data_IF_758433820030
#
_entry.id   IF_758433820030
#
_cell.length_a   1.000
_cell.length_b   1.000
_cell.length_c   1.000
_cell.angle_alpha   90.00
_cell.angle_beta   90.00
_cell.angle_gamma   90.00
#
_symmetry.space_group_name_H-M   'P 1'
#
loop_
_entity.id
_entity.type
_entity.pdbx_description
1 polymer ?
#
# COMPACT_ATOMS: atom_id res chain seq x y z
N UNK A 1 8.24 -6.16 -13.26
CA UNK A 1 6.88 -5.76 -12.73
C UNK A 1 6.57 -6.14 -11.82
N UNK A 2 7.06 -6.84 -10.58
CA UNK A 2 7.03 -6.96 -9.10
C UNK A 2 7.91 -6.87 -8.11
N UNK A 3 7.83 -6.35 -7.19
CA UNK A 3 9.22 -6.33 -5.58
C UNK A 3 8.05 -7.62 -5.21
N UNK A 4 9.35 -8.26 -4.29
CA UNK A 4 8.67 -9.45 -3.34
C UNK A 4 9.01 -9.04 -1.80
N UNK A 5 8.61 -9.14 -0.75
CA UNK A 5 9.31 -8.63 0.67
C UNK A 5 9.43 -10.21 1.57
N UNK A 6 10.79 -10.13 1.42
CA UNK A 6 10.82 -11.82 2.23
C UNK A 6 10.40 -12.10 3.25
N UNK A 7 9.99 -11.11 4.24
CA UNK A 7 8.92 -11.31 5.09
C UNK A 7 7.73 -11.99 5.12
N UNK A 8 6.83 -12.06 3.67
CA UNK A 8 5.99 -12.72 3.39
C UNK A 8 6.13 -13.55 2.15
N UNK A 9 7.35 -14.34 2.56
CA UNK A 9 7.60 -15.28 1.42
C UNK A 9 7.42 -16.52 2.33
N UNK A 10 5.80 -16.77 2.77
CA UNK A 10 5.54 -17.93 3.33
C UNK A 10 4.56 -18.54 2.62
N UNK A 11 4.64 -20.26 2.94
CA UNK A 11 3.60 -21.19 2.46
C UNK A 11 2.36 -20.46 2.57
N UNK A 12 1.41 -20.65 1.05
CA UNK A 12 -0.05 -19.87 1.51
C UNK A 12 -0.29 -18.67 0.71
N UNK A 13 0.90 -18.11 1.40
CA UNK A 13 1.02 -16.66 0.91
C UNK A 13 1.60 -16.27 -0.43
N UNK A 14 0.71 -15.05 -1.15
CA UNK A 14 1.20 -14.70 -2.33
C UNK A 14 1.34 -13.28 -2.22
N UNK A 15 2.23 -12.81 -2.99
CA UNK A 15 2.23 -10.83 -2.96
C UNK A 15 2.98 -9.97 -3.62
N UNK A 16 2.52 -9.39 -3.95
CA UNK A 16 3.26 -8.07 -5.25
C UNK A 16 3.46 -6.75 -4.78
N UNK A 17 4.36 -6.60 -4.03
CA UNK A 17 4.34 -4.69 -5.36
C UNK A 17 4.76 -4.77 -6.16
N UNK A 18 3.38 -4.11 -7.02
CA UNK A 18 3.94 -4.33 -8.85
C UNK A 18 4.61 -2.55 -8.81
N UNK A 19 5.47 -2.78 -9.62
CA UNK A 19 6.21 -1.62 -10.61
C UNK A 19 5.21 -0.91 -11.83
N UNK A 20 5.53 0.10 -12.37
CA UNK A 20 5.15 0.44 -13.47
C UNK A 20 5.32 -0.25 -14.62
N UNK A 21 6.09 -1.07 -14.74
CA UNK A 21 6.70 -1.75 -16.08
C UNK A 21 5.43 -3.50 -16.34
N UNK A 22 5.65 -3.40 -17.36
CA UNK A 22 4.88 -4.90 -17.54
C UNK A 22 3.38 -4.26 -18.11
N UNK A 23 3.13 -3.36 -18.32
CA UNK A 23 1.68 -3.14 -18.68
C UNK A 23 1.34 -2.66 -20.26
N UNK A 24 0.30 -2.05 -20.51
CA UNK A 24 -0.28 -1.85 -22.04
C UNK A 24 -0.49 -0.35 -22.10
N UNK A 25 -0.31 0.54 -21.33
CA UNK A 25 -0.52 1.92 -20.96
C UNK A 25 0.67 2.85 -21.60
N UNK A 26 0.08 3.98 -21.69
CA UNK A 26 0.70 4.70 -22.86
C UNK A 26 1.07 6.05 -22.01
N UNK A 27 2.16 6.78 -22.14
CA UNK A 27 2.52 8.30 -21.53
C UNK A 27 2.56 8.28 -20.35
N UNK A 28 2.11 9.23 -19.92
CA UNK A 28 1.89 9.44 -18.08
C UNK A 28 1.65 7.97 -17.59
N UNK A 29 0.67 7.12 -18.30
CA UNK A 29 0.59 5.51 -17.12
C UNK A 29 1.49 4.81 -17.85
N UNK A 30 2.45 4.74 -18.36
CA UNK A 30 3.86 4.11 -18.60
C UNK A 30 4.03 2.92 -18.18
N UNK A 31 4.07 2.01 -17.40
CA UNK A 31 2.89 1.08 -18.34
C UNK A 31 1.63 0.25 -17.75
N UNK A 32 2.10 -0.58 -16.47
CA UNK A 32 1.05 -0.80 -15.57
C UNK A 32 0.55 -0.01 -14.81
N UNK A 33 -0.35 0.38 -15.06
CA UNK A 33 -1.32 1.37 -14.49
C UNK A 33 -2.27 0.70 -13.91
N UNK A 34 -2.63 0.49 -12.78
CA UNK A 34 -3.55 -0.33 -12.05
C UNK A 34 -5.14 0.53 -11.01
N UNK A 35 -4.61 2.02 -11.52
CA UNK A 35 -5.27 2.84 -10.99
C UNK A 35 -6.83 3.22 -11.79
N UNK A 36 -7.73 2.94 -11.23
CA UNK A 36 -9.10 2.82 -12.19
C UNK A 36 -9.89 4.33 -11.55
N UNK A 37 -8.97 5.32 -10.89
CA UNK A 37 -9.45 6.53 -10.29
C UNK A 37 -8.53 7.27 -11.49
N UNK A 38 -7.22 6.60 -12.55
CA UNK A 38 -6.98 8.02 -13.20
C UNK A 38 -7.92 7.94 -14.71
N UNK A 39 -7.10 9.09 -15.21
CA UNK A 39 -7.70 9.35 -16.69
C UNK A 39 -6.89 9.06 -17.36
N UNK A 40 -6.39 7.18 -17.51
CA UNK A 40 -6.10 6.68 -18.22
C UNK A 40 -7.36 5.73 -19.20
N UNK A 41 -6.93 4.75 -19.95
CA UNK A 41 -8.00 4.18 -21.01
C UNK A 41 -8.29 3.17 -19.36
N UNK A 42 -9.54 2.95 -19.74
CA UNK A 42 -10.35 2.15 -18.87
C UNK A 42 -10.16 0.70 -19.13
N UNK A 43 -9.62 0.38 -20.65
CA UNK A 43 -9.35 -1.07 -20.86
C UNK A 43 -8.48 -1.34 -20.66
N UNK A 44 -7.00 -0.04 -20.74
CA UNK A 44 -5.48 -0.36 -20.51
C UNK A 44 -5.99 -0.86 -18.74
N UNK A 45 -6.18 -0.20 -18.08
CA UNK A 45 -6.19 -0.24 -16.47
C UNK A 45 -6.71 -1.64 -16.73
N UNK A 46 -8.03 -2.04 -17.00
CA UNK A 46 -8.50 -3.57 -16.46
C UNK A 46 -8.00 -4.38 -17.07
N UNK A 47 -6.78 -4.50 -18.28
CA UNK A 47 -5.66 -4.99 -18.75
C UNK A 47 -4.63 -5.46 -17.78
N UNK A 48 -4.27 -4.13 -17.59
CA UNK A 48 -3.52 -4.26 -16.57
C UNK A 48 -3.40 -5.22 -15.18
N UNK A 49 -4.80 -4.39 -14.55
CA UNK A 49 -5.14 -5.35 -13.66
C UNK A 49 -5.68 -7.05 -13.74
N UNK A 50 -5.66 -7.57 -14.82
CA UNK A 50 -6.16 -8.90 -15.45
C UNK A 50 -4.42 -9.34 -15.02
N UNK A 51 -2.88 -8.95 -15.69
CA UNK A 51 -1.91 -9.69 -15.32
C UNK A 51 -1.54 -9.16 -13.87
N UNK A 52 -1.78 -8.37 -13.02
CA UNK A 52 -1.81 -8.21 -11.92
C UNK A 52 -2.12 -9.24 -10.73
N UNK A 53 -3.45 -9.79 -11.60
CA UNK A 53 -4.23 -10.73 -10.55
C UNK A 53 -3.48 -12.09 -11.18
N UNK A 54 -3.37 -12.10 -12.76
CA UNK A 54 -2.68 -13.17 -12.87
C UNK A 54 -1.37 -13.90 -12.03
N UNK A 55 -0.56 -12.54 -11.96
CA UNK A 55 0.85 -12.93 -11.15
C UNK A 55 0.60 -13.59 -9.26
N UNK A 56 -0.76 -13.02 -9.30
CA UNK A 56 -0.85 -13.48 -7.63
C UNK A 56 -1.87 -15.04 -7.92
N UNK A 57 -2.12 -15.40 -9.24
CA UNK A 57 -2.56 -16.74 -9.17
C UNK A 57 -4.09 -16.26 -8.59
N UNK A 58 -4.87 -15.09 -8.93
CA UNK A 58 -6.39 -15.02 -8.99
C UNK A 58 -6.62 -14.84 -10.07
N UNK A 59 -8.33 -14.86 -10.39
CA UNK A 59 -9.27 -14.52 -11.41
C UNK A 59 -9.10 -13.07 -11.44
N UNK A 60 -9.17 -12.25 -12.74
CA UNK A 60 -8.91 -10.17 -12.62
C UNK A 60 -10.44 -10.09 -11.43
N UNK A 61 -11.32 -10.51 -11.69
CA UNK A 61 -12.57 -9.52 -10.90
C UNK A 61 -12.44 -10.57 -9.50
N UNK A 62 -10.87 -10.59 -9.02
CA UNK A 62 -10.86 -11.56 -7.21
C UNK A 62 -10.06 -10.52 -7.03
N UNK A 63 -9.16 -9.58 -7.98
CA UNK A 63 -8.55 -8.77 -7.76
C UNK A 63 -9.14 -7.33 -6.59
N UNK A 64 -9.43 -7.31 -5.76
CA UNK A 64 -10.21 -6.43 -5.11
C UNK A 64 -9.42 -4.90 -4.53
N UNK A 65 -9.69 -4.15 -4.56
CA UNK A 65 -9.54 -2.41 -4.08
C UNK A 65 -10.29 -1.67 -3.22
N UNK A 66 -10.16 -0.72 -2.50
CA UNK A 66 -11.44 -0.11 -1.70
C UNK A 66 -11.04 1.45 -2.41
N UNK A 67 -12.02 2.38 -2.34
CA UNK A 67 -12.17 3.85 -2.68
C UNK A 67 -11.05 4.37 -1.37
N UNK A 68 -10.27 4.54 -1.89
CA UNK A 68 -9.22 5.11 -0.82
C UNK A 68 -9.42 7.08 -0.24
N UNK A 69 -9.52 6.97 0.53
CA UNK A 69 -9.94 8.74 1.01
C UNK A 69 -8.89 9.38 1.54
N UNK A 70 -7.54 8.38 2.05
CA UNK A 70 -7.23 8.71 3.53
C UNK A 70 -7.66 8.73 4.67
N UNK A 71 -8.29 7.87 5.20
CA UNK A 71 -9.27 7.55 6.32
C UNK A 71 -8.24 6.37 7.04
N UNK A 72 -9.13 6.36 8.37
CA UNK A 72 -8.19 5.61 9.13
C UNK A 72 -9.61 3.55 8.94
N UNK A 73 -10.14 4.26 7.87
CA UNK A 73 -11.52 3.01 7.85
C UNK A 73 -10.97 1.66 7.24
N UNK A 74 -11.33 0.39 7.56
CA UNK A 74 -10.97 -0.61 7.42
C UNK A 74 -12.00 -1.34 6.72
N UNK A 75 -12.40 -2.28 5.69
CA UNK A 75 -13.05 -2.92 5.53
C UNK A 75 -12.58 -4.49 5.32
N UNK A 76 -14.08 -5.44 6.14
CA UNK A 76 -13.28 -6.73 5.93
C UNK A 76 -13.67 -7.63 4.63
N UNK A 77 -13.44 -7.80 3.86
CA UNK A 77 -13.20 -8.68 2.66
C UNK A 77 -14.12 -10.06 2.52
N UNK A 78 -15.41 -10.16 2.82
CA UNK A 78 -16.31 -11.22 2.73
C UNK A 78 -16.78 -12.06 1.61
N UNK A 79 -16.40 -11.29 0.70
CA UNK A 79 -17.11 -11.65 -0.83
C UNK A 79 -16.39 -10.37 -2.10
N UNK A 80 -16.15 -11.00 -3.32
CA UNK A 80 -16.10 -9.99 -3.87
C UNK A 80 -16.25 -8.56 -4.53
N UNK A 81 -16.17 -7.39 -4.59
CA UNK A 81 -16.72 -6.52 -4.88
C UNK A 81 -16.61 -6.11 -6.51
N UNK A 82 -17.33 -5.41 -7.15
CA UNK A 82 -17.32 -4.49 -8.68
C UNK A 82 -16.23 -3.18 -8.38
N UNK A 83 -15.66 -2.50 -8.92
CA UNK A 83 -15.62 -1.64 -9.21
C UNK A 83 -16.08 0.17 -8.68
N UNK A 84 -17.32 -0.37 -9.04
CA UNK A 84 -18.57 0.33 -8.53
C UNK A 84 -19.38 0.48 -7.25
N UNK A 85 -18.97 -0.55 -7.04
CA UNK A 85 -19.13 -0.68 -5.52
C UNK A 85 -18.47 -0.79 -4.26
N UNK A 86 -17.12 -0.24 -5.19
CA UNK A 86 -16.33 -0.03 -3.60
C UNK A 86 -16.48 0.54 -2.55
N UNK A 87 -15.68 -0.18 -1.12
CA UNK A 87 -16.19 0.26 0.31
C UNK A 87 -15.13 1.54 0.12
N UNK A 88 -15.46 2.83 1.18
CA UNK A 88 -14.70 3.59 0.90
C UNK A 88 -14.04 3.33 2.34
N UNK A 89 -12.87 2.71 2.43
CA UNK A 89 -11.51 2.14 3.11
C UNK A 89 -10.26 2.97 2.41
N UNK A 90 -9.40 2.69 3.28
CA UNK A 90 -7.93 2.45 3.15
C UNK A 90 -7.06 1.77 3.46
N UNK A 91 -7.79 0.27 3.80
CA UNK A 91 -7.41 -0.67 4.55
C UNK A 91 -8.24 -1.67 4.25
N UNK A 92 -7.76 -3.03 3.75
CA UNK A 92 -8.52 -4.52 3.34
C UNK A 92 -8.11 -5.61 4.20
N UNK A 93 -8.72 -6.06 5.05
CA UNK A 93 -8.59 -7.42 5.64
C UNK A 93 -9.53 -8.66 5.10
N UNK A 94 -9.08 -9.73 5.46
CA UNK A 94 -10.08 -11.10 5.06
C UNK A 94 -9.09 -12.14 5.64
N UNK A 95 -10.11 -13.13 5.20
CA UNK A 95 -9.59 -14.63 5.54
C UNK A 95 -10.03 -15.36 4.39
N UNK A 96 -10.43 -14.84 3.22
CA UNK A 96 -11.20 -15.62 2.12
C UNK A 96 -9.79 -16.13 1.20
N UNK A 97 -9.87 -17.19 0.98
CA UNK A 97 -8.67 -18.07 -0.51
C UNK A 97 -9.10 -17.68 -1.32
N UNK A 98 -8.11 -17.80 -2.35
CA UNK A 98 -8.60 -17.35 -3.62
C UNK A 98 -8.99 -15.76 -3.89
N UNK A 99 -8.62 -15.05 -2.78
CA UNK A 99 -8.99 -13.59 -3.04
C UNK A 99 -7.83 -12.54 -3.23
N UNK A 100 -7.59 -11.89 -3.81
CA UNK A 100 -6.80 -10.88 -3.59
C UNK A 100 -7.28 -9.35 -2.81
N UNK A 101 -6.28 -8.82 -2.40
CA UNK A 101 -6.76 -7.59 -1.38
C UNK A 101 -5.57 -6.69 -1.88
N UNK A 102 -5.56 -5.19 -2.49
CA UNK A 102 -4.59 -4.28 -2.56
C UNK A 102 -5.61 -2.90 -2.24
N UNK A 103 -3.98 -2.36 -2.50
CA UNK A 103 -4.12 -0.75 -2.16
C UNK A 103 -3.34 -0.32 -3.06
N UNK A 104 -3.89 1.20 -3.37
CA UNK A 104 -3.33 2.00 -4.88
C UNK A 104 -2.72 3.17 -4.46
N UNK A 105 -1.48 2.85 -4.62
CA UNK A 105 -0.31 3.90 -4.34
C UNK A 105 0.35 4.62 -5.36
N UNK A 106 0.67 5.90 -5.38
CA UNK A 106 1.93 6.75 -6.13
C UNK A 106 2.56 7.33 -4.79
N UNK A 107 3.30 7.49 -3.79
CA UNK A 107 3.84 7.93 -2.66
C UNK A 107 3.63 7.64 -1.44
N UNK A 108 2.75 7.62 -1.14
CA UNK A 108 1.94 7.27 -0.10
C UNK A 108 2.45 5.52 -0.08
N UNK A 109 2.67 5.34 1.66
CA UNK A 109 2.98 3.85 2.33
C UNK A 109 2.14 2.76 2.18
N UNK A 110 2.39 1.80 0.87
CA UNK A 110 1.63 0.40 1.05
C UNK A 110 2.15 -0.32 1.84
N UNK A 111 1.18 -1.53 3.24
CA UNK A 111 1.84 -2.01 3.71
C UNK A 111 1.05 -3.45 3.58
N UNK A 112 1.44 -4.93 3.29
CA UNK A 112 1.01 -6.05 3.54
C UNK A 112 1.47 -6.67 4.75
N UNK A 113 0.61 -7.17 5.05
CA UNK A 113 0.40 -7.84 6.33
C UNK A 113 0.00 -9.08 6.04
N UNK A 114 0.66 -10.36 6.95
CA UNK A 114 -0.26 -11.44 6.66
C UNK A 114 0.08 -12.39 8.33
N UNK A 115 -0.98 -12.90 9.07
CA UNK A 115 -1.20 -14.00 10.19
C UNK A 115 -1.47 -15.14 9.44
N UNK A 116 -0.20 -16.11 8.72
CA UNK A 116 -0.21 -16.93 9.13
C UNK A 116 -0.89 -18.41 9.26
N UNK A 117 -0.43 -18.11 10.69
CA UNK A 117 -1.32 -19.03 11.59
C UNK A 117 -2.79 -18.86 11.98
N UNK A 118 -3.18 -17.33 12.28
CA UNK A 118 -4.90 -16.99 11.65
C UNK A 118 -5.18 -17.38 10.53
N UNK A 119 -4.35 -17.03 9.61
CA UNK A 119 -5.13 -17.68 7.84
C UNK A 119 -5.71 -16.00 7.85
N UNK A 120 -5.11 -14.88 8.27
CA UNK A 120 -5.65 -13.75 7.96
C UNK A 120 -4.26 -12.69 7.38
N UNK A 121 -5.23 -11.81 6.10
CA UNK A 121 -4.06 -11.13 5.68
C UNK A 121 -4.85 -9.58 5.15
N UNK A 122 -3.78 -8.76 5.15
CA UNK A 122 -4.19 -7.13 5.46
C UNK A 122 -3.63 -6.16 4.30
N UNK A 123 -4.15 -5.52 3.46
CA UNK A 123 -3.56 -4.31 2.35
C UNK A 123 -4.02 -3.18 2.96
N UNK A 124 -2.94 -2.10 3.44
CA UNK A 124 -3.45 -1.03 3.99
C UNK A 124 -2.91 0.26 3.12
N UNK A 125 -2.85 1.35 2.98
CA UNK A 125 -2.91 2.50 2.20
C UNK A 125 -2.80 3.21 3.54
N UNK A 126 -1.15 3.66 4.01
CA UNK A 126 -1.13 4.35 4.65
C UNK A 126 -0.21 5.90 4.44
N UNK A 127 -1.09 6.89 3.47
CA UNK A 127 -0.76 8.05 3.32
C UNK A 127 -0.70 8.55 4.92
N UNK A 128 -0.12 10.32 4.66
CA UNK A 128 0.59 10.75 6.03
C UNK A 128 -0.93 11.02 6.74
N UNK A 129 -2.08 11.51 5.93
CA UNK A 129 -2.73 11.19 6.94
C UNK A 129 -3.50 9.99 7.53
N UNK A 130 -3.45 9.07 7.00
CA UNK A 130 -4.32 7.74 6.85
C UNK A 130 -3.20 7.42 8.51
N UNK A 131 -2.27 7.24 8.35
CA UNK A 131 -0.65 7.30 9.11
C UNK A 131 -1.53 7.56 10.80
N UNK A 132 -1.70 8.87 10.14
CA UNK A 132 -1.60 9.85 11.53
C UNK A 132 -3.01 9.70 12.30
N UNK A 133 -4.49 9.74 11.85
CA UNK A 133 -5.76 8.87 12.65
C UNK A 133 -5.88 7.30 12.54
N UNK A 134 -4.43 7.14 12.45
CA UNK A 134 -4.80 5.37 13.06
C UNK A 134 -4.74 4.57 11.81
N UNK A 135 -5.08 4.58 10.50
CA UNK A 135 -5.37 3.06 10.04
C UNK A 135 -4.47 2.01 10.10
N UNK A 136 -3.67 2.42 10.47
CA UNK A 136 -2.69 1.15 10.52
C UNK A 136 -2.81 0.21 12.09
N UNK A 137 -2.83 1.10 13.11
CA UNK A 137 -3.75 0.84 14.22
C UNK A 137 -5.18 -0.23 13.87
N UNK A 138 -5.90 0.15 13.18
CA UNK A 138 -7.77 0.07 12.81
C UNK A 138 -7.05 -1.41 11.89
N UNK A 139 -6.07 -1.36 11.04
CA UNK A 139 -5.88 -2.66 10.51
C UNK A 139 -5.53 -4.07 10.88
N UNK A 140 -4.74 -3.64 11.86
CA UNK A 140 -3.92 -4.79 13.16
C UNK A 140 -5.26 -5.29 13.96
N UNK A 141 -6.14 -4.04 14.84
CA UNK A 141 -7.27 -4.58 15.34
C UNK A 141 -8.06 -5.37 14.21
N UNK A 142 -8.83 -4.96 13.07
CA UNK A 142 -9.40 -5.72 12.34
C UNK A 142 -9.13 -7.20 11.66
N UNK A 143 -7.50 -7.04 12.13
CA UNK A 143 -7.31 -8.92 11.53
C UNK A 143 -7.14 -9.45 12.90
N UNK A 144 -7.25 -8.91 14.27
CA UNK A 144 -7.03 -9.66 15.33
C UNK A 144 -8.62 -10.24 15.58
N UNK A 145 -9.65 -9.43 14.73
CA UNK A 145 -10.88 -9.57 14.99
C UNK A 145 -11.25 -10.67 14.30
N UNK A 146 -10.33 -10.91 13.16
CA UNK A 146 -10.55 -11.98 12.27
C UNK A 146 -9.61 -13.16 12.65
N UNK A 147 -8.88 -13.62 14.26
CA UNK A 147 -8.35 -14.09 14.88
C UNK A 147 -7.03 -14.29 14.35
N UNK A 148 -6.20 -13.03 14.20
CA UNK A 148 -5.07 -12.94 14.01
C UNK A 148 -4.22 -12.95 15.26
N UNK A 149 -3.21 -12.91 15.49
CA UNK A 149 -2.26 -12.09 16.87
C UNK A 149 -1.78 -11.09 16.28
N UNK A 150 -1.45 -10.39 17.16
CA UNK A 150 -0.48 -8.74 16.86
C UNK A 150 1.04 -9.33 16.38
N UNK A 151 1.83 -10.16 17.75
CA UNK A 151 2.81 -10.38 17.25
C UNK A 151 3.54 -11.87 16.37
N UNK A 152 2.44 -12.35 15.65
CA UNK A 152 2.24 -13.46 14.60
C UNK A 152 2.29 -12.66 13.38
N UNK A 153 1.60 -11.58 13.65
CA UNK A 153 1.39 -10.51 12.26
C UNK A 153 3.29 -10.17 11.41
N UNK A 154 2.93 -10.67 10.27
CA UNK A 154 3.96 -10.25 9.47
C UNK A 154 3.61 -8.52 8.77
N UNK A 155 4.60 -7.89 8.68
CA UNK A 155 4.07 -6.75 7.75
C UNK A 155 5.12 -6.09 7.24
N UNK A 156 5.40 -5.75 5.51
CA UNK A 156 5.85 -5.61 4.76
C UNK A 156 5.38 -4.20 4.16
N UNK A 157 6.57 -3.13 4.44
CA UNK A 157 6.35 -1.73 3.91
C UNK A 157 6.85 -1.76 2.71
N UNK A 158 6.26 -1.54 1.50
CA UNK A 158 6.88 -1.80 0.27
C UNK A 158 7.10 0.07 -0.48
N UNK A 159 7.34 -0.08 -1.49
CA UNK A 159 7.93 1.29 -2.17
C UNK A 159 6.92 2.38 -1.94
N UNK A 160 7.85 3.96 -1.61
CA UNK A 160 7.04 4.93 -0.99
C UNK A 160 7.95 5.77 -1.30
N UNK A 161 7.66 6.98 -1.43
CA UNK A 161 8.09 8.30 -1.25
C UNK A 161 9.01 8.28 -0.04
N UNK A 162 10.61 8.60 0.12
CA UNK A 162 11.15 8.35 1.19
C UNK A 162 11.44 9.89 1.92
N UNK A 163 12.08 9.71 2.82
CA UNK A 163 12.65 10.94 3.44
C UNK A 163 13.44 12.22 2.74
N UNK A 164 14.94 11.65 2.19
CA UNK A 164 15.04 12.38 0.92
C UNK A 164 14.67 12.86 -0.12
N UNK A 165 13.43 12.57 -0.51
CA UNK A 165 12.27 13.21 -1.57
C UNK A 165 11.05 13.56 -0.90
N UNK A 166 10.81 13.82 0.22
CA UNK A 166 9.71 14.02 1.08
C UNK A 166 9.49 15.10 1.44
N UNK A 167 10.03 16.26 1.06
CA UNK A 167 9.79 17.73 1.39
C UNK A 167 8.49 18.20 1.87
N UNK A 168 8.03 18.55 3.14
CA UNK A 168 7.00 18.86 3.86
C UNK A 168 6.99 20.67 4.66
N UNK A 169 5.81 20.90 4.68
CA UNK A 169 5.48 22.28 4.97
C UNK A 169 5.48 22.10 6.62
N UNK A 170 5.87 23.48 7.30
CA UNK A 170 5.86 23.59 8.22
C UNK A 170 3.76 23.33 9.32
N UNK A 171 3.06 23.36 8.31
CA UNK A 171 1.65 23.01 8.79
C UNK A 171 1.64 21.57 9.22
N UNK A 172 2.49 20.65 8.32
CA UNK A 172 2.59 19.20 8.63
C UNK A 172 2.64 18.99 9.44
N UNK A 173 4.07 18.98 10.19
CA UNK A 173 5.05 19.14 10.97
C UNK A 173 4.15 19.49 12.36
N UNK A 174 3.64 20.66 12.43
CA UNK A 174 2.73 20.86 13.62
C UNK A 174 1.73 20.15 13.74
N UNK A 175 0.91 19.95 13.32
CA UNK A 175 0.16 18.74 13.09
C UNK A 175 0.12 17.44 13.20
N UNK A 176 1.78 16.44 13.09
CA UNK A 176 2.09 15.79 13.60
C UNK A 176 2.59 15.86 15.43
N UNK A 177 3.48 16.74 15.44
CA UNK A 177 3.50 17.55 17.22
C UNK A 177 2.82 17.77 17.77
N UNK A 178 1.52 18.31 17.47
CA UNK A 178 0.28 18.21 18.83
C UNK A 178 -0.52 16.89 18.73
N UNK A 179 -0.53 15.58 17.77
CA UNK A 179 -0.89 14.83 18.17
C UNK A 179 0.03 13.64 18.99
N UNK A 180 1.42 14.04 18.99
CA UNK A 180 2.37 13.34 19.78
C UNK A 180 3.96 14.06 19.17
N UNK A 181 3.79 14.57 20.79
CA UNK A 181 5.16 15.41 20.21
C UNK A 181 6.37 14.71 20.04
N UNK A 182 6.64 13.23 20.70
CA UNK A 182 7.86 12.52 19.91
C UNK A 182 7.95 11.97 18.58
N UNK A 183 7.07 12.46 17.50
CA UNK A 183 6.95 11.89 16.32
C UNK A 183 8.17 13.07 15.47
N UNK A 184 8.28 14.57 16.11
CA UNK A 184 9.21 15.54 15.80
C UNK A 184 10.44 14.64 15.29
N UNK A 185 10.68 13.29 15.91
CA UNK A 185 12.29 12.80 15.72
C UNK A 185 11.93 11.95 14.09
N UNK A 186 10.94 12.12 13.18
CA UNK A 186 10.63 12.24 11.91
C UNK A 186 10.93 12.81 10.91
N UNK A 187 10.94 14.38 11.42
CA UNK A 187 11.16 15.48 10.61
C UNK A 187 12.78 15.81 10.81
N UNK A 188 13.23 15.71 9.44
CA UNK A 188 14.88 16.29 9.59
C UNK A 188 14.84 17.84 9.15
N UNK A 189 15.83 18.65 8.82
CA UNK A 189 15.92 19.67 8.67
C UNK A 189 15.47 19.87 7.03
N UNK A 190 15.00 20.59 6.17
CA UNK A 190 15.49 21.07 4.87
C UNK A 190 15.92 21.74 4.06
N UNK A 191 16.51 21.93 3.08
CA UNK A 191 16.88 23.43 2.95
C UNK A 191 16.15 24.40 2.67
N UNK A 192 14.82 24.29 2.20
CA UNK A 192 14.09 25.11 1.95
C UNK A 192 13.39 25.70 3.89
N UNK A 193 13.78 27.21 4.05
CA UNK A 193 13.17 27.37 5.61
C UNK A 193 11.64 27.43 5.40
N UNK A 194 10.93 27.09 6.32
CA UNK A 194 9.86 26.61 6.93
C UNK A 194 9.72 25.08 6.33
N UNK A 195 10.55 24.12 6.07
CA UNK A 195 9.71 23.05 5.57
C UNK A 195 10.65 22.25 6.09
N UNK A 196 10.57 20.38 6.54
CA UNK A 196 11.21 19.38 6.56
C UNK A 196 11.07 18.49 5.94
N UNK A 197 12.28 17.55 5.96
CA UNK A 197 11.88 16.18 5.11
C UNK A 197 11.76 15.08 6.13
N UNK A 198 10.04 14.92 5.36
CA UNK A 198 9.34 14.14 6.65
C UNK A 198 9.93 11.80 6.45
N UNK A 199 10.00 11.71 7.06
CA UNK A 199 10.42 9.84 7.78
C UNK A 199 8.50 9.59 7.71
N UNK A 200 8.08 9.45 6.70
CA UNK A 200 6.76 8.83 6.66
C UNK A 200 6.96 6.89 6.83
N UNK A 201 8.02 6.57 6.23
CA UNK A 201 8.30 5.29 7.09
C UNK A 201 8.49 4.47 7.86
N UNK A 202 9.65 5.45 8.48
CA UNK A 202 10.09 5.50 9.44
C UNK A 202 8.48 5.53 10.95
N UNK A 203 8.06 6.32 10.70
CA UNK A 203 6.48 6.54 11.10
C UNK A 203 5.66 5.55 11.44
N UNK A 204 5.55 5.01 9.75
CA UNK A 204 4.70 3.66 9.67
C UNK A 204 5.31 2.44 10.72
N UNK A 205 6.78 2.08 10.48
CA UNK A 205 7.05 1.21 11.30
C UNK A 205 7.36 1.67 12.47
N UNK A 206 6.90 3.11 13.06
CA UNK A 206 6.54 2.71 15.04
C UNK A 206 5.44 2.54 15.10
N UNK A 207 4.58 3.26 14.11
CA UNK A 207 3.10 3.10 14.67
C UNK A 207 3.09 1.37 14.03
N UNK A 208 3.21 0.49 13.35
CA UNK A 208 3.33 -1.09 13.05
C UNK A 208 4.01 -1.60 14.78
N UNK A 209 5.02 -1.47 14.95
CA UNK A 209 5.75 -1.89 16.31
C UNK A 209 4.67 -1.43 17.74
N UNK A 210 4.09 0.00 17.34
CA UNK A 210 3.62 0.19 18.90
C UNK A 210 1.43 -0.76 18.64
N UNK A 211 1.34 -0.88 17.47
CA UNK A 211 0.06 -2.18 17.49
C UNK A 211 0.62 -3.59 17.86
N UNK A 212 1.72 -3.56 18.31
CA UNK A 212 1.94 -5.45 18.66
C UNK A 212 2.48 -5.96 17.02
N UNK A 213 2.94 -5.00 16.18
CA UNK A 213 3.60 -6.20 14.80
C UNK A 213 4.85 -6.04 15.68
N UNK A 214 5.48 -7.05 15.60
CA UNK A 214 7.01 -7.48 15.87
C UNK A 214 8.04 -7.55 14.67
N UNK A 215 7.58 -8.12 13.63
CA UNK A 215 8.26 -8.36 12.44
C UNK A 215 7.60 -7.48 11.54
N UNK A 216 8.25 -6.32 11.48
CA UNK A 216 8.48 -5.00 10.33
C UNK A 216 9.38 -5.52 8.93
N UNK A 217 9.32 -5.68 7.83
CA UNK A 217 10.24 -5.47 6.44
C UNK A 217 10.16 -4.64 6.28
N UNK A 218 10.93 -3.09 5.85
CA UNK A 218 11.18 -2.02 5.19
C UNK A 218 11.87 -2.85 3.74
N UNK A 219 11.09 -2.60 2.90
CA UNK A 219 11.79 -2.64 1.47
C UNK A 219 13.18 -0.90 1.01
N UNK A 220 12.57 -0.35 1.77
CA UNK A 220 13.63 1.13 1.46
C UNK A 220 13.61 1.86 -0.14
N UNK A 221 12.67 1.14 -0.76
CA UNK A 221 12.44 1.79 -2.28
C UNK A 221 12.16 3.29 -2.63
N UNK A 222 12.79 4.20 -2.92
CA UNK A 222 11.63 5.16 -3.29
C UNK A 222 11.28 5.66 -4.08
N UNK A 223 9.55 5.82 -4.11
CA UNK A 223 9.08 5.89 -5.87
C UNK A 223 9.70 7.30 -6.67
N UNK A 224 9.91 8.50 -5.87
CA UNK A 224 10.11 9.59 -5.91
C UNK A 224 11.65 9.00 -7.25
N UNK A 225 12.33 8.74 -6.32
CA UNK A 225 13.79 8.92 -6.96
C UNK A 225 13.96 7.60 -7.89
N UNK A 226 13.19 6.74 -8.23
CA UNK A 226 13.44 5.70 -9.24
C UNK A 226 12.02 5.62 -10.40
N UNK A 227 12.02 6.90 -11.32
CA UNK A 227 11.25 6.64 -12.34
C UNK A 227 11.09 5.74 -13.04
N UNK A 228 12.24 5.00 -13.24
CA UNK A 228 12.01 3.53 -14.46
C UNK A 228 11.28 2.84 -13.75
N UNK A 229 11.14 2.52 -12.75
CA UNK A 229 10.01 1.19 -11.77
C UNK A 229 9.09 2.05 -11.14
N UNK A 230 9.09 3.24 -10.68
CA UNK A 230 8.25 3.85 -9.90
C UNK A 230 7.10 4.60 -10.44
N UNK A 231 5.65 5.19 -10.46
CA UNK A 231 5.15 6.50 -10.67
C UNK A 231 5.27 7.20 -8.84
N UNK A 232 5.13 8.40 -9.48
CA UNK A 232 5.16 9.26 -7.69
C UNK A 232 4.36 10.52 -8.50
N UNK A 233 3.56 10.42 -7.35
CA UNK A 233 2.85 12.15 -7.29
C UNK A 233 3.59 12.71 -7.13
N UNK A 234 4.85 12.87 -6.33
CA UNK A 234 5.37 14.27 -5.74
C UNK A 234 6.06 14.38 -7.29
N UNK A 235 6.51 13.69 -8.07
CA UNK A 235 7.36 13.47 -9.43
C UNK A 235 6.42 14.24 -10.53
N UNK A 236 5.12 14.05 -10.15
CA UNK A 236 4.04 14.79 -11.68
C UNK A 236 4.19 15.88 -11.28
N UNK A 237 3.79 16.32 -9.78
CA UNK A 237 3.74 17.73 -9.40
C UNK A 237 4.91 18.54 -9.74
N UNK A 238 5.59 18.33 -9.16
CA UNK A 238 7.29 19.06 -9.92
C UNK A 238 7.48 19.11 -10.97
N UNK A 239 6.41 17.95 -11.83
CA UNK A 239 7.01 17.98 -13.84
C UNK A 239 5.61 18.87 -14.54
N UNK A 240 4.57 19.52 -13.51
CA UNK A 240 3.10 20.20 -14.13
C UNK A 240 2.20 18.92 -14.17
N UNK A 241 2.54 17.52 -14.62
CA UNK A 241 1.63 16.99 -15.42
C UNK A 241 0.63 16.98 -14.57
N UNK A 242 -0.71 16.90 -15.56
CA UNK A 242 -2.33 16.86 -15.57
C UNK A 242 -2.81 15.39 -14.61
N UNK A 243 -2.14 14.65 -14.55
CA UNK A 243 -2.54 13.02 -13.69
C UNK A 243 -1.07 12.12 -13.89
N UNK A 244 -1.14 11.29 -13.16
CA UNK A 244 -0.69 10.19 -13.06
C UNK A 244 -1.00 8.74 -12.83
N UNK A 245 0.01 7.65 -12.91
CA UNK A 245 -0.52 6.23 -12.77
C UNK A 245 -0.49 6.00 -11.63
N UNK A 246 -1.13 4.52 -11.10
CA UNK A 246 -1.10 4.23 -10.10
C UNK A 246 -0.54 2.70 -9.78
N UNK A 247 0.67 2.40 -8.38
CA UNK A 247 0.75 0.85 -8.61
C UNK A 247 -0.29 0.37 -7.63
N UNK A 248 -0.75 -0.84 -8.08
CA UNK A 248 -1.37 -1.95 -6.73
C UNK A 248 0.10 -2.64 -5.81
N UNK A 249 -0.57 -2.70 -5.04
CA UNK A 249 0.23 -3.55 -4.00
C UNK A 249 -0.96 -4.46 -3.04
N UNK A 250 -0.46 -5.63 -3.23
CA UNK A 250 -1.37 -6.76 -3.27
C UNK A 250 -1.10 -8.10 -2.63
N UNK A 251 -1.85 -8.70 -1.67
CA UNK A 251 -1.53 -9.94 -1.20
C UNK A 251 -2.76 -10.81 -1.37
N UNK A 252 -2.51 -12.09 -1.24
CA UNK A 252 -3.33 -13.67 -1.12
C UNK A 252 -3.35 -14.55 -0.35
N UNK A 253 -4.14 -15.17 -0.01
CA UNK A 253 -4.07 -16.23 1.07
C UNK A 253 -4.36 -17.44 -0.28
N UNK A 254 -3.34 -18.73 -0.71
CA UNK A 254 -3.42 -19.50 -1.91
C UNK A 254 -4.70 -20.29 -1.40
N UNK A 255 -4.85 -21.27 -2.61
CA UNK A 255 -5.55 -22.14 -2.63
C UNK A 255 -4.53 -23.33 -2.05
N UNK A 256 -5.05 -24.36 -1.03
CA UNK A 256 -4.63 -25.57 -1.03
C UNK A 256 -4.53 -26.47 -2.18
N UNK A 257 -5.37 -26.76 -2.86
CA UNK A 257 -5.30 -27.34 -4.22
C UNK A 257 -4.23 -27.04 -5.43
N UNK A 258 -4.08 -25.59 -5.43
CA UNK A 258 -3.11 -25.52 -6.22
C UNK A 258 -1.71 -25.44 -5.95
N UNK A 259 -1.36 -25.82 -4.32
CA UNK A 259 0.01 -25.86 -4.27
C UNK A 259 0.72 -27.42 -4.91
N UNK A 260 -0.20 -27.88 -5.19
CA UNK A 260 0.27 -29.76 -5.09
C UNK A 260 0.78 -30.06 -7.22
N UNK A 261 0.39 -29.12 -7.78
CA UNK A 261 0.81 -29.51 -9.46
C UNK A 261 2.17 -28.19 -9.55
#
# INVERSE_FOLDING_TARGET
MKVAAASLMLTGIRHAFFTRVGGVSSGLYESLNGGVGSRDSPGNVMENRARMAAALGVEPQRLLTAYQSHSPNVVVAEAPWTTDNRPNADAIVTRMRSLAIGVTTADCGPILLADPRGGVIGATHAGWRGALTGVIEATVAAMERLGATADQIRAAIGPMIRQSSYEVGAELFARFHAEDPASSRFFAPACRTGHSMFDLAGYIAARLKRAGVVQVEDLALCTYADAGRFFSYRRTTHRGEADYGRHINAIALADELRMAA
#
